data_IF_118350055494
#
_entry.id   IF_118350055494
#
_cell.length_a   1.000
_cell.length_b   1.000
_cell.length_c   1.000
_cell.angle_alpha   90.00
_cell.angle_beta   90.00
_cell.angle_gamma   90.00
#
_symmetry.space_group_name_H-M   'P 1'
#
loop_
_entity.id
_entity.type
_entity.pdbx_description
1 polymer ?
#
# COMPACT_ATOMS: atom_id res chain seq x y z
N UNK A 1 -3.66 18.71 -6.02
CA UNK A 1 -2.55 17.71 -6.49
C UNK A 1 -2.49 16.76 -4.75
N UNK A 2 -2.62 15.45 -5.13
CA UNK A 2 -2.60 14.58 -3.98
C UNK A 2 -1.09 13.53 -3.86
N UNK A 3 -1.50 13.81 -2.90
CA UNK A 3 0.19 13.25 -2.44
C UNK A 3 1.68 13.97 -2.63
N UNK A 4 2.57 13.76 -1.50
CA UNK A 4 3.73 14.66 -1.96
C UNK A 4 5.01 13.61 -2.02
N UNK A 5 5.51 12.96 -2.91
CA UNK A 5 6.27 11.73 -3.41
C UNK A 5 8.11 12.00 -2.02
N UNK A 6 8.23 13.48 -1.79
CA UNK A 6 9.38 14.19 -1.19
C UNK A 6 9.24 13.64 0.28
N UNK A 7 8.04 13.28 0.54
CA UNK A 7 7.25 13.10 2.32
C UNK A 7 7.58 11.29 2.59
N UNK A 8 8.73 10.97 3.19
CA UNK A 8 8.69 9.72 3.42
C UNK A 8 7.18 9.14 4.58
N UNK A 9 6.40 9.90 5.21
CA UNK A 9 5.23 9.69 5.78
C UNK A 9 4.18 9.42 4.47
N UNK A 10 4.26 9.96 3.09
CA UNK A 10 2.89 9.86 2.28
C UNK A 10 2.58 8.40 1.64
N UNK A 11 1.07 7.91 2.19
CA UNK A 11 0.51 6.90 2.36
C UNK A 11 -0.02 6.69 1.02
N UNK A 12 -0.38 7.58 0.13
CA UNK A 12 -0.68 7.94 -1.23
C UNK A 12 -0.06 6.64 -2.08
N UNK A 13 -0.66 5.68 -2.37
CA UNK A 13 0.12 4.46 -3.45
C UNK A 13 -0.57 4.82 -4.71
N UNK A 14 -2.22 5.06 -5.14
CA UNK A 14 -2.52 5.41 -6.34
C UNK A 14 -4.71 6.13 -5.84
N UNK A 15 -4.92 6.44 -7.01
CA UNK A 15 -6.26 7.48 -6.75
C UNK A 15 -7.00 7.56 -8.19
N UNK A 16 -8.28 7.13 -7.93
CA UNK A 16 -9.07 7.28 -9.41
C UNK A 16 -9.70 8.40 -9.22
N UNK A 17 -10.49 8.69 -10.42
CA UNK A 17 -11.70 9.90 -10.31
C UNK A 17 -12.62 8.99 -10.83
N UNK A 18 -14.04 8.98 -10.07
CA UNK A 18 -14.69 8.12 -9.83
C UNK A 18 -15.86 9.01 -10.88
N UNK A 19 -16.68 8.53 -11.52
CA UNK A 19 -17.26 8.46 -12.30
C UNK A 19 -19.02 7.92 -12.77
N UNK A 20 -20.07 8.64 -13.13
CA UNK A 20 -21.33 7.48 -12.93
C UNK A 20 -21.46 6.20 -13.30
N UNK A 21 -20.60 5.47 -14.37
CA UNK A 21 -20.25 4.51 -14.44
C UNK A 21 -18.95 3.49 -14.11
N UNK A 22 -18.22 4.13 -12.97
CA UNK A 22 -16.73 3.95 -12.37
C UNK A 22 -15.74 4.76 -12.49
N UNK A 23 -14.62 4.35 -12.85
CA UNK A 23 -13.33 5.63 -13.12
C UNK A 23 -13.58 6.28 -14.45
N UNK A 24 -13.24 7.42 -14.58
CA UNK A 24 -12.93 8.05 -15.52
C UNK A 24 -12.02 7.51 -16.16
N UNK A 25 -12.21 7.18 -17.36
CA UNK A 25 -10.93 6.65 -18.68
C UNK A 25 -10.54 5.00 -18.06
N UNK A 26 -10.96 4.70 -16.76
CA UNK A 26 -10.34 3.28 -16.53
C UNK A 26 -8.81 3.28 -16.49
N UNK A 27 -8.59 4.20 -15.71
CA UNK A 27 -7.04 5.22 -15.24
C UNK A 27 -6.88 5.98 -14.18
N UNK A 28 -5.59 4.90 -13.21
CA UNK A 28 -5.64 5.57 -11.65
C UNK A 28 -4.08 6.64 -12.44
N UNK A 29 -4.00 7.44 -11.09
CA UNK A 29 -2.98 8.12 -11.04
C UNK A 29 -2.42 7.67 -9.60
N UNK A 30 -0.71 8.28 -9.74
CA UNK A 30 0.17 7.84 -8.82
C UNK A 30 1.20 8.75 -8.50
N UNK A 31 1.77 8.75 -7.10
CA UNK A 31 2.71 9.47 -7.06
C UNK A 31 3.83 9.15 -7.20
N UNK A 32 3.64 7.58 -7.16
CA UNK A 32 4.55 6.61 -7.89
C UNK A 32 5.48 6.80 -9.14
N UNK A 33 6.60 6.53 -9.18
CA UNK A 33 6.77 6.14 -10.68
C UNK A 33 6.36 5.45 -11.52
N UNK A 34 5.62 5.94 -12.43
CA UNK A 34 4.74 4.91 -13.82
C UNK A 34 5.24 3.48 -14.23
N UNK A 35 6.75 3.25 -14.06
CA UNK A 35 6.98 2.44 -14.35
C UNK A 35 6.98 1.46 -13.54
N UNK A 36 6.62 1.16 -12.32
CA UNK A 36 6.36 0.84 -10.88
C UNK A 36 4.86 -0.05 -10.93
N UNK A 37 4.28 0.07 -11.61
CA UNK A 37 2.70 -0.13 -11.81
C UNK A 37 2.25 -0.70 -13.35
N UNK A 38 2.15 -1.86 -13.55
CA UNK A 38 1.90 -1.93 -15.18
C UNK A 38 0.45 -2.07 -15.77
N UNK A 39 -0.16 -1.21 -15.00
CA UNK A 39 -1.77 -0.14 -15.61
C UNK A 39 -0.86 0.97 -15.93
N UNK A 40 -2.04 1.80 -16.68
CA UNK A 40 -1.62 3.10 -17.63
C UNK A 40 -1.97 4.50 -15.97
N UNK A 41 -0.86 4.59 -15.63
CA UNK A 41 -0.85 5.29 -14.27
C UNK A 41 -0.37 6.81 -15.68
N UNK A 42 -1.37 8.11 -15.05
CA UNK A 42 -0.80 9.22 -15.62
C UNK A 42 -0.36 10.06 -14.18
N UNK A 43 0.72 10.61 -14.60
CA UNK A 43 1.22 11.61 -13.16
C UNK A 43 -0.11 12.24 -12.56
N UNK A 44 0.05 12.63 -10.90
CA UNK A 44 -0.82 13.65 -10.97
C UNK A 44 -1.14 15.00 -11.09
N UNK A 45 -1.07 15.45 -12.09
CA UNK A 45 -1.52 16.78 -12.71
C UNK A 45 -2.88 17.16 -11.99
N UNK A 46 -2.81 18.24 -12.50
CA UNK A 46 -3.76 19.02 -11.47
C UNK A 46 -5.55 18.97 -12.04
N UNK A 47 -5.60 18.28 -11.60
CA UNK A 47 -7.40 17.92 -11.36
C UNK A 47 -8.54 19.04 -11.23
N UNK A 48 -8.63 19.67 -12.68
CA UNK A 48 -9.59 20.84 -12.72
C UNK A 48 -10.91 20.47 -12.41
N UNK A 49 -11.87 20.18 -11.94
CA UNK A 49 -13.17 20.28 -12.00
C UNK A 49 -13.94 20.78 -11.07
N UNK A 50 -15.17 21.73 -11.47
CA UNK A 50 -15.65 23.00 -10.79
C UNK A 50 -16.90 22.36 -9.90
N UNK A 51 -16.92 21.21 -10.19
CA UNK A 51 -18.40 20.66 -9.17
C UNK A 51 -17.98 19.68 -7.73
N UNK A 52 -16.86 19.57 -7.69
CA UNK A 52 -16.68 18.99 -6.67
C UNK A 52 -15.83 16.91 -6.94
N UNK A 53 -14.98 16.41 -6.94
CA UNK A 53 -14.53 15.52 -6.68
C UNK A 53 -14.48 14.52 -5.82
N UNK A 54 -15.06 13.23 -6.51
CA UNK A 54 -15.32 12.41 -5.91
C UNK A 54 -14.58 10.94 -6.56
N UNK A 55 -13.46 10.66 -5.26
CA UNK A 55 -11.85 10.03 -5.57
C UNK A 55 -11.71 9.25 -4.93
N UNK A 56 -12.13 7.64 -5.32
CA UNK A 56 -11.21 6.68 -4.57
C UNK A 56 -9.54 6.09 -4.45
N UNK A 57 -9.51 6.15 -3.28
CA UNK A 57 -7.86 5.88 -2.91
C UNK A 57 -7.33 4.99 -2.42
N UNK A 58 -6.18 4.14 -3.26
CA UNK A 58 -5.21 2.90 -2.00
C UNK A 58 -4.36 3.94 -1.75
N UNK A 59 -4.45 3.38 -0.72
CA UNK A 59 -3.17 4.07 0.70
C UNK A 59 -2.67 3.03 1.32
N UNK A 60 -1.55 3.38 2.01
CA UNK A 60 -0.82 2.40 3.00
C UNK A 60 -1.36 3.20 4.10
N UNK A 61 -2.46 2.44 5.42
CA UNK A 61 -3.05 3.04 6.46
C UNK A 61 -2.32 3.62 7.65
N UNK A 62 -1.29 3.28 7.49
CA UNK A 62 0.06 3.63 8.08
C UNK A 62 1.01 4.94 8.35
N UNK A 63 0.53 5.35 6.53
CA UNK A 63 1.20 7.01 6.14
C UNK A 63 -0.38 7.64 6.06
N UNK A 64 0.14 9.34 6.11
CA UNK A 64 -0.67 10.30 6.03
C UNK A 64 -0.83 10.87 4.55
N UNK A 65 -2.06 11.31 3.85
CA UNK A 65 -2.35 11.86 2.82
C UNK A 65 -2.94 12.88 2.59
N UNK A 66 -1.39 13.84 2.04
CA UNK A 66 -1.30 15.26 1.87
C UNK A 66 -2.07 15.65 0.59
N UNK A 67 -2.81 16.24 0.43
CA UNK A 67 -4.05 17.04 -0.51
C UNK A 67 -3.10 18.40 -0.31
N UNK A 68 -3.15 19.12 -1.31
CA UNK A 68 -3.07 20.45 -2.27
C UNK A 68 -4.23 20.92 -2.89
N UNK A 69 -4.83 22.12 -2.76
CA UNK A 69 -5.74 22.96 -3.77
C UNK A 69 -5.17 24.27 -3.99
N UNK A 70 -4.03 24.40 -4.14
CA UNK A 70 -3.09 25.34 -4.98
C UNK A 70 -3.27 26.41 -3.76
N UNK A 71 -4.30 26.88 -3.45
CA UNK A 71 -4.86 28.35 -2.29
C UNK A 71 -4.50 28.75 -1.35
N UNK A 72 -5.15 27.06 -0.97
CA UNK A 72 -5.20 26.72 0.64
C UNK A 72 -4.28 26.01 1.36
N UNK A 73 -4.24 25.60 2.59
CA UNK A 73 -3.05 25.13 3.23
C UNK A 73 -3.00 23.70 2.36
N UNK A 74 -2.03 22.59 3.08
CA UNK A 74 -2.09 21.52 2.91
C UNK A 74 -2.85 20.98 3.93
N UNK A 75 -4.06 19.96 3.22
CA UNK A 75 -4.58 19.37 4.13
C UNK A 75 -4.17 17.88 4.30
N UNK A 76 -4.54 16.81 5.14
CA UNK A 76 -3.40 15.85 5.62
C UNK A 76 -4.86 15.18 6.01
N UNK A 77 -4.84 13.61 5.34
CA UNK A 77 -5.61 12.72 5.69
C UNK A 77 -5.15 11.58 6.51
N UNK A 78 -5.79 10.97 7.84
CA UNK A 78 -5.19 10.16 8.22
C UNK A 78 -6.09 9.01 8.52
N UNK A 79 -6.15 7.64 8.46
CA UNK A 79 -6.47 6.75 8.57
C UNK A 79 -6.83 6.12 10.23
N UNK A 80 -7.98 6.42 11.21
CA UNK A 80 -7.91 5.70 12.47
C UNK A 80 -7.18 4.32 13.06
N UNK A 81 -5.93 4.28 13.67
CA UNK A 81 -5.52 3.45 14.05
C UNK A 81 -6.53 1.83 14.37
N UNK A 82 -6.87 2.34 14.83
CA UNK A 82 -8.29 1.34 15.37
C UNK A 82 -8.98 0.34 14.00
N UNK A 83 -8.95 1.12 12.98
CA UNK A 83 -9.51 0.31 11.64
C UNK A 83 -8.81 -0.43 10.84
N UNK A 84 -7.44 -0.35 11.18
CA UNK A 84 -6.28 -1.57 10.55
C UNK A 84 -5.32 -2.20 11.26
N UNK A 85 -5.13 -1.36 12.64
CA UNK A 85 -4.56 -2.31 13.24
C UNK A 85 -4.36 -3.86 13.92
N UNK A 86 -5.62 -4.20 14.32
CA UNK A 86 -5.78 -5.45 14.70
C UNK A 86 -5.80 -6.38 13.51
N UNK A 87 -6.28 -6.07 11.95
CA UNK A 87 -6.09 -6.63 11.12
C UNK A 87 -4.93 -6.67 10.30
N UNK A 88 -4.27 -5.50 10.47
CA UNK A 88 -2.56 -5.98 10.03
C UNK A 88 -1.82 -7.03 10.77
N UNK A 89 -2.19 -6.66 12.18
CA UNK A 89 -1.78 -7.73 13.27
C UNK A 89 -1.78 -9.56 12.67
N UNK A 90 -2.77 -9.88 12.35
CA UNK A 90 -3.37 -10.79 11.76
C UNK A 90 -3.11 -11.27 10.98
N UNK A 91 -1.98 -10.76 9.72
CA UNK A 91 -1.57 -11.12 8.87
C UNK A 91 -0.26 -11.69 9.15
N UNK A 92 -0.08 -12.73 8.55
CA UNK A 92 0.84 -13.99 8.63
C UNK A 92 1.97 -13.49 7.67
N UNK A 93 3.28 -13.61 8.06
CA UNK A 93 4.14 -13.86 6.81
C UNK A 93 4.96 -14.67 6.73
N UNK A 94 4.82 -15.42 5.30
CA UNK A 94 5.43 -16.50 4.81
C UNK A 94 6.43 -16.13 3.87
N UNK A 95 7.82 -17.11 4.20
CA UNK A 95 8.88 -16.73 3.96
C UNK A 95 9.64 -18.13 3.31
N UNK A 96 9.75 -17.88 1.47
CA UNK A 96 10.03 -19.24 0.82
C UNK A 96 11.61 -19.49 1.44
N UNK A 97 11.64 -20.66 2.30
CA UNK A 97 12.78 -21.60 2.44
C UNK A 97 13.11 -22.24 1.05
N UNK A 98 14.28 -22.01 0.33
CA UNK A 98 14.66 -23.16 -0.44
C UNK A 98 14.63 -24.64 0.11
N UNK A 99 14.64 -25.66 -1.25
CA UNK A 99 14.97 -27.23 -0.16
C UNK A 99 16.36 -27.22 0.77
N UNK A 100 16.05 -27.70 1.72
CA UNK A 100 16.72 -27.64 3.30
C UNK A 100 17.38 -28.94 3.26
N UNK A 101 18.72 -29.42 3.03
CA UNK A 101 19.84 -30.71 2.91
C UNK A 101 19.85 -30.65 4.46
N UNK A 102 19.36 -31.98 5.15
CA UNK A 102 19.38 -31.74 6.32
C UNK A 102 18.85 -33.26 6.50
N UNK A 103 19.53 -34.14 8.18
CA UNK A 103 19.34 -35.24 8.44
C UNK A 103 17.19 -35.31 8.37
N UNK A 104 16.92 -36.51 8.04
CA UNK A 104 15.42 -36.57 7.91
C UNK A 104 14.31 -36.21 9.32
N UNK A 105 13.50 -35.22 9.38
CA UNK A 105 13.33 -34.67 10.68
C UNK A 105 14.05 -33.55 11.79
N UNK A 106 14.88 -32.88 11.04
CA UNK A 106 15.86 -32.53 11.83
C UNK A 106 16.04 -30.49 10.81
N UNK A 107 15.48 -29.93 10.84
CA UNK A 107 15.38 -28.60 10.37
C UNK A 107 16.17 -27.72 11.13
N UNK A 108 17.57 -27.37 10.78
CA UNK A 108 18.54 -26.74 11.70
C UNK A 108 18.71 -25.60 11.12
N UNK A 109 17.95 -24.34 11.47
CA UNK A 109 18.39 -23.49 10.66
C UNK A 109 18.22 -22.02 11.40
N UNK A 110 19.57 -21.25 11.57
CA UNK A 110 19.16 -20.24 12.13
C UNK A 110 18.44 -19.16 12.09
N UNK A 111 17.39 -18.94 12.87
CA UNK A 111 15.90 -18.21 12.97
C UNK A 111 16.27 -16.54 13.43
N UNK A 112 15.81 -15.70 12.51
CA UNK A 112 16.22 -14.40 13.37
C UNK A 112 14.95 -14.50 14.68
N UNK A 113 15.64 -13.65 15.76
CA UNK A 113 14.86 -13.60 16.80
C UNK A 113 14.00 -12.75 16.77
N UNK A 114 12.02 -12.38 16.49
CA UNK A 114 11.82 -11.30 16.26
C UNK A 114 10.97 -11.41 17.51
N UNK A 115 10.51 -10.31 18.37
CA UNK A 115 9.33 -10.13 19.66
C UNK A 115 8.03 -10.49 18.76
N UNK A 116 7.25 -11.12 19.16
CA UNK A 116 5.60 -10.82 19.25
C UNK A 116 5.68 -12.40 18.08
N UNK A 117 6.56 -13.18 17.84
CA UNK A 117 6.36 -13.98 16.30
C UNK A 117 7.38 -15.55 16.62
N UNK A 118 6.63 -16.61 16.49
CA UNK A 118 7.07 -17.38 16.44
C UNK A 118 6.90 -18.24 15.02
N UNK A 119 8.04 -19.18 14.61
CA UNK A 119 8.23 -19.75 13.46
C UNK A 119 7.98 -21.24 13.47
N UNK A 120 7.01 -20.74 12.38
CA UNK A 120 6.54 -22.51 11.71
C UNK A 120 7.14 -22.55 10.67
N UNK A 121 7.36 -24.23 10.02
CA UNK A 121 7.31 -24.78 8.90
C UNK A 121 6.51 -25.38 8.70
N UNK A 122 6.39 -24.80 6.91
CA UNK A 122 4.96 -25.56 6.26
C UNK A 122 5.59 -26.38 4.95
N UNK A 123 5.77 -27.66 5.00
CA UNK A 123 5.88 -28.75 4.22
C UNK A 123 4.97 -29.18 3.04
N UNK A 124 5.31 -28.90 1.99
CA UNK A 124 3.76 -29.85 1.21
C UNK A 124 4.60 -31.36 1.27
N UNK A 125 3.16 -31.70 1.81
CA UNK A 125 3.60 -33.63 1.51
C UNK A 125 3.43 -33.63 0.55
N UNK A 126 4.16 -34.85 0.22
CA UNK A 126 4.30 -35.60 -1.68
C UNK A 126 3.04 -36.27 -1.74
#
# INVERSE_FOLDING_TARGET
RLGERHKLNDGLVAFWVDDENGYRGDTYFSPLDPQVLTMQARPSDQIDDRDGLHLSMLMDPRGNIHATTGFFPVKTLELPPALYKDILRSIEVVFLAAPVLGPQGLVNISLPQEEGFDWAWIERTP
#
